data_IF_589158630781
#
_entry.id   IF_589158630781
#
_cell.length_a   1.000
_cell.length_b   1.000
_cell.length_c   1.000
_cell.angle_alpha   90.00
_cell.angle_beta   90.00
_cell.angle_gamma   90.00
#
_symmetry.space_group_name_H-M   'P 1'
#
loop_
_entity.id
_entity.type
_entity.pdbx_description
1 polymer ?
#
# COMPACT_ATOMS: atom_id res chain seq x y z
N UNK A 1 -1.44 19.79 -9.33
CA UNK A 1 -1.64 18.91 -8.15
C UNK A 1 -0.29 19.35 -7.43
N UNK A 2 -0.74 19.67 -6.06
CA UNK A 2 -0.10 20.31 -4.81
C UNK A 2 0.77 18.65 -4.50
N UNK A 3 0.50 17.79 -4.35
CA UNK A 3 0.78 16.53 -3.62
C UNK A 3 2.58 16.20 -4.55
N UNK A 4 2.15 16.57 -6.12
CA UNK A 4 3.37 16.41 -6.60
C UNK A 4 4.66 16.93 -6.53
N UNK A 5 4.21 18.47 -5.83
CA UNK A 5 5.64 20.05 -5.76
C UNK A 5 6.19 18.83 -4.32
N UNK A 6 5.41 18.40 -3.55
CA UNK A 6 5.91 18.27 -2.41
C UNK A 6 6.47 17.16 -2.48
N UNK A 7 6.26 16.12 -3.24
CA UNK A 7 6.86 14.84 -3.16
C UNK A 7 8.50 15.16 -3.75
N UNK A 8 8.14 16.06 -5.33
CA UNK A 8 9.46 16.31 -5.63
C UNK A 8 10.59 17.80 -4.48
N UNK A 9 9.92 18.39 -4.13
CA UNK A 9 10.75 19.43 -3.00
C UNK A 9 11.81 18.32 -1.83
N UNK A 10 10.63 17.10 -1.84
CA UNK A 10 11.64 16.33 -0.59
C UNK A 10 12.91 15.37 -1.34
N UNK A 11 12.27 15.14 -2.41
CA UNK A 11 13.40 14.17 -3.12
C UNK A 11 14.63 14.86 -4.07
N UNK A 12 14.09 16.24 -4.38
CA UNK A 12 15.09 17.37 -4.92
C UNK A 12 16.61 17.38 -4.49
N UNK A 13 16.95 17.14 -2.92
CA UNK A 13 18.48 16.80 -2.35
C UNK A 13 19.25 16.11 -2.23
N UNK A 14 18.30 14.64 -3.49
CA UNK A 14 19.43 13.69 -3.87
C UNK A 14 20.48 14.05 -5.15
N UNK A 15 21.61 14.31 -4.45
CA UNK A 15 22.75 14.27 -5.51
C UNK A 15 22.58 13.38 -6.67
N UNK A 16 23.27 13.98 -8.01
CA UNK A 16 23.32 12.88 -8.69
C UNK A 16 21.68 11.73 -9.17
N UNK A 17 20.99 12.04 -8.53
CA UNK A 17 19.29 11.47 -8.56
C UNK A 17 18.83 12.22 -9.40
N UNK A 18 18.98 13.07 -10.03
CA UNK A 18 17.43 14.23 -10.67
C UNK A 18 16.48 13.06 -11.66
N UNK A 19 16.89 12.74 -12.32
CA UNK A 19 15.84 11.80 -13.26
C UNK A 19 15.04 10.78 -12.71
N UNK A 20 15.59 10.41 -11.24
CA UNK A 20 15.48 8.80 -11.03
C UNK A 20 14.12 9.62 -10.24
N UNK A 21 14.52 10.63 -9.08
CA UNK A 21 13.69 11.58 -8.59
C UNK A 21 12.51 12.12 -9.29
N UNK A 22 12.30 12.84 -10.74
CA UNK A 22 11.28 12.79 -11.61
C UNK A 22 10.74 11.12 -11.89
N UNK A 23 11.68 10.56 -12.46
CA UNK A 23 10.40 9.51 -12.96
C UNK A 23 9.80 8.76 -11.63
N UNK A 24 10.22 8.80 -10.67
CA UNK A 24 9.65 8.48 -8.99
C UNK A 24 8.41 9.33 -8.66
N UNK A 25 8.36 10.30 -8.77
CA UNK A 25 7.20 11.30 -8.52
C UNK A 25 6.60 10.91 -9.96
N UNK A 26 6.90 10.65 -10.80
CA UNK A 26 5.87 11.18 -12.37
C UNK A 26 4.60 9.43 -12.18
N UNK A 27 5.96 8.33 -11.31
CA UNK A 27 5.11 7.02 -10.90
C UNK A 27 4.02 7.16 -10.24
N UNK A 28 4.66 7.92 -8.99
CA UNK A 28 3.34 8.16 -8.16
C UNK A 28 2.23 8.65 -8.44
N UNK A 29 2.26 9.80 -8.98
CA UNK A 29 1.51 10.68 -9.34
C UNK A 29 0.21 9.91 -10.59
N UNK A 30 0.93 9.15 -11.79
CA UNK A 30 0.23 8.21 -12.33
C UNK A 30 -0.51 7.26 -11.71
N UNK A 31 0.00 6.79 -10.18
CA UNK A 31 -0.59 5.64 -9.60
C UNK A 31 -1.80 6.13 -8.92
N UNK A 32 -1.53 7.41 -8.66
CA UNK A 32 -2.86 8.34 -7.74
C UNK A 32 -3.96 8.54 -8.59
N UNK A 33 -3.62 9.15 -9.77
CA UNK A 33 -4.80 9.28 -11.09
C UNK A 33 -5.32 8.00 -11.54
N UNK A 34 -4.53 6.98 -11.39
CA UNK A 34 -5.25 5.65 -12.15
C UNK A 34 -6.03 5.16 -10.97
N UNK A 35 -5.87 4.99 -9.47
CA UNK A 35 -6.64 5.31 -8.28
C UNK A 35 -7.88 6.06 -8.39
N UNK A 36 -7.66 7.20 -8.44
CA UNK A 36 -8.93 8.27 -9.05
C UNK A 36 -10.09 7.85 -9.81
N UNK A 37 -9.04 7.38 -10.97
CA UNK A 37 -10.37 6.96 -12.54
C UNK A 37 -10.77 5.84 -12.00
N UNK A 38 -10.11 4.92 -11.03
CA UNK A 38 -10.94 3.40 -10.39
C UNK A 38 -12.05 4.19 -9.83
N UNK A 39 -11.91 4.71 -8.91
CA UNK A 39 -12.85 5.35 -8.01
C UNK A 39 -14.12 6.28 -8.42
N UNK A 40 -13.86 6.94 -9.82
CA UNK A 40 -14.92 7.37 -10.34
C UNK A 40 -16.05 6.57 -11.21
N UNK A 41 -15.13 5.08 -11.12
CA UNK A 41 -16.70 4.22 -11.56
C UNK A 41 -17.63 3.37 -10.78
N UNK A 42 -16.91 3.66 -9.39
CA UNK A 42 -17.63 3.29 -8.15
C UNK A 42 -18.69 4.91 -7.56
N UNK A 43 -18.09 6.26 -7.80
CA UNK A 43 -18.51 7.16 -7.65
C UNK A 43 -18.88 8.30 -8.95
N UNK A 44 -19.20 7.95 -9.48
CA UNK A 44 -19.12 8.67 -11.10
C UNK A 44 -19.31 10.48 -11.08
N UNK A 45 -20.30 10.92 -9.50
CA UNK A 45 -20.48 11.56 -9.34
C UNK A 45 -19.47 12.72 -8.52
N UNK A 46 -18.50 11.93 -8.29
CA UNK A 46 -16.81 12.72 -7.88
C UNK A 46 -16.55 13.41 -9.11
N UNK A 47 -16.10 14.82 -8.96
CA UNK A 47 -15.85 15.56 -9.69
C UNK A 47 -14.34 15.95 -9.34
N UNK A 48 -14.01 15.88 -8.45
CA UNK A 48 -12.49 16.28 -7.81
C UNK A 48 -11.87 14.87 -7.31
N UNK A 49 -10.52 14.73 -6.87
CA UNK A 49 -9.65 13.71 -6.70
C UNK A 49 -10.10 13.95 -5.06
N UNK A 50 -9.50 15.14 -4.45
CA UNK A 50 -10.31 15.49 -3.42
C UNK A 50 -10.99 14.46 -2.34
N UNK A 51 -12.46 14.13 -3.53
CA UNK A 51 -13.57 13.65 -2.88
C UNK A 51 -12.88 12.02 -2.66
N UNK A 52 -12.23 11.40 -3.31
CA UNK A 52 -11.78 10.35 -3.28
C UNK A 52 -10.67 10.32 -1.42
N UNK A 53 -10.64 11.21 -0.99
CA UNK A 53 -10.20 11.37 0.44
C UNK A 53 -11.39 11.69 1.48
N UNK A 54 -12.85 11.38 1.25
CA UNK A 54 -13.65 11.87 2.21
C UNK A 54 -14.08 10.47 2.58
N UNK A 55 -14.34 10.53 4.06
CA UNK A 55 -14.73 9.32 5.30
C UNK A 55 -15.82 8.64 4.50
N UNK A 56 -16.93 9.63 4.11
CA UNK A 56 -18.07 9.25 3.76
C UNK A 56 -17.99 8.45 2.30
N UNK A 57 -16.82 8.49 1.79
CA UNK A 57 -16.29 7.77 0.75
C UNK A 57 -15.56 6.32 0.64
N UNK A 58 -15.20 6.49 1.67
CA UNK A 58 -14.26 5.40 2.32
C UNK A 58 -14.52 3.74 1.46
N UNK A 59 -16.09 3.45 1.81
CA UNK A 59 -16.36 1.79 0.69
C UNK A 59 -15.87 1.96 -0.44
N UNK A 60 -15.93 3.56 -1.33
CA UNK A 60 -16.12 3.47 -2.85
C UNK A 60 -14.44 3.61 -2.69
N UNK A 61 -13.45 3.79 -1.99
CA UNK A 61 -12.13 4.29 -1.95
C UNK A 61 -11.57 2.52 -2.26
N UNK A 62 -12.45 1.82 -1.04
CA UNK A 62 -11.68 0.76 -0.80
C UNK A 62 -12.02 -0.46 -1.89
N UNK A 63 -13.10 -0.34 -2.56
CA UNK A 63 -13.41 -0.86 -4.03
C UNK A 63 -12.76 -0.51 -4.81
N UNK A 64 -12.09 0.64 -5.23
CA UNK A 64 -10.98 1.30 -5.96
C UNK A 64 -10.16 0.65 -5.69
N UNK A 65 -9.38 0.51 -4.55
CA UNK A 65 -8.29 -0.07 -3.95
C UNK A 65 -8.17 -1.58 -4.87
N UNK A 66 -9.18 -2.01 -4.73
CA UNK A 66 -9.55 -3.47 -4.95
C UNK A 66 -9.32 -3.57 -6.99
N UNK A 67 -10.19 -2.92 -7.44
CA UNK A 67 -10.10 -3.00 -8.73
C UNK A 67 -8.88 -2.91 -9.79
N UNK A 68 -8.02 -1.42 -8.83
CA UNK A 68 -6.75 -1.23 -9.39
C UNK A 68 -5.88 -2.04 -9.47
N UNK A 69 -6.04 -3.20 -8.09
CA UNK A 69 -4.93 -4.13 -7.41
C UNK A 69 -5.50 -5.74 -7.83
N UNK A 70 -6.66 -5.81 -8.59
CA UNK A 70 -6.75 -7.37 -9.47
C UNK A 70 -6.54 -7.24 -10.99
N UNK A 71 -5.87 -8.44 -11.67
CA UNK A 71 -6.45 -8.43 -12.42
C UNK A 71 -7.23 -9.18 -13.13
N UNK A 72 -7.05 -9.58 -14.98
CA UNK A 72 -8.23 -9.91 -15.00
C UNK A 72 -8.67 -11.18 -14.86
N UNK A 73 -7.44 -12.08 -14.43
CA UNK A 73 -7.90 -13.43 -14.12
C UNK A 73 -8.02 -13.73 -12.30
N UNK A 74 -8.42 -12.64 -11.87
CA UNK A 74 -8.22 -12.49 -10.18
C UNK A 74 -7.03 -12.62 -9.56
N UNK A 75 -6.12 -12.21 -10.40
CA UNK A 75 -4.57 -12.26 -9.44
C UNK A 75 -4.25 -11.24 -8.99
N UNK A 76 -4.03 -10.91 -7.43
CA UNK A 76 -3.51 -9.82 -6.89
C UNK A 76 -2.32 -9.26 -7.21
N UNK A 77 -2.14 -8.42 -7.63
CA UNK A 77 -0.72 -7.30 -7.84
C UNK A 77 0.26 -7.07 -6.37
N UNK A 78 0.62 -7.64 -5.25
CA UNK A 78 0.69 -7.55 -3.87
C UNK A 78 1.47 -6.25 -4.13
N UNK A 79 2.48 -6.41 -4.98
CA UNK A 79 3.47 -5.07 -5.02
C UNK A 79 2.88 -3.57 -5.21
N UNK A 80 1.65 -3.79 -6.32
CA UNK A 80 0.93 -2.40 -6.70
C UNK A 80 0.21 -2.32 -5.41
N UNK A 81 -0.26 -3.06 -4.65
CA UNK A 81 -1.49 -3.01 -3.51
C UNK A 81 -0.63 -2.65 -2.21
N UNK A 82 0.53 -2.88 -1.87
CA UNK A 82 1.55 -2.37 -1.22
C UNK A 82 2.59 -0.98 -1.77
N UNK A 83 2.28 -0.30 -2.70
CA UNK A 83 3.01 0.49 -3.15
C UNK A 83 2.24 1.75 -2.91
N UNK A 84 0.75 1.63 -3.30
CA UNK A 84 -0.31 2.57 -3.41
C UNK A 84 -0.63 2.56 -2.02
N UNK A 85 -0.55 1.41 -1.05
CA UNK A 85 -1.13 1.59 0.74
C UNK A 85 -0.50 3.25 1.43
N UNK A 86 1.57 2.97 0.81
CA UNK A 86 2.20 4.08 1.18
C UNK A 86 2.39 5.41 0.61
N UNK A 87 1.59 4.77 -0.87
CA UNK A 87 1.59 6.30 -1.63
C UNK A 87 0.36 7.22 -1.39
N UNK A 88 -0.39 6.40 -1.01
CA UNK A 88 -1.63 7.42 -0.32
C UNK A 88 -1.22 7.34 1.20
N UNK A 89 -0.98 7.04 2.45
CA UNK A 89 -0.59 7.56 3.54
C UNK A 89 0.18 8.95 3.23
N UNK A 90 0.85 8.95 2.21
CA UNK A 90 1.89 10.33 2.24
C UNK A 90 1.15 10.97 1.50
N UNK A 91 0.16 10.88 0.20
CA UNK A 91 -0.74 11.63 -0.12
C UNK A 91 -1.33 12.54 0.95
N UNK A 92 -2.15 11.85 1.62
CA UNK A 92 -2.93 12.26 3.03
C UNK A 92 -2.11 13.29 3.71
N UNK A 93 -0.81 12.80 3.94
CA UNK A 93 0.25 13.83 4.81
C UNK A 93 0.20 15.28 4.23
N UNK A 94 0.75 14.85 2.90
CA UNK A 94 0.56 16.39 2.44
C UNK A 94 -0.90 17.29 2.26
N UNK A 95 -1.73 16.34 1.97
CA UNK A 95 -3.01 17.59 1.99
C UNK A 95 -3.36 17.71 3.35
N UNK A 96 -3.25 16.98 4.40
CA UNK A 96 -2.82 17.75 5.61
C UNK A 96 -2.32 18.51 6.08
N UNK A 97 -1.05 18.80 5.54
CA UNK A 97 0.54 19.62 5.80
C UNK A 97 -0.18 20.83 4.65
N UNK A 98 -0.76 20.77 3.40
CA UNK A 98 -1.12 21.80 2.63
C UNK A 98 -2.31 22.77 2.63
N UNK A 99 -3.40 22.07 3.55
CA UNK A 99 -4.50 22.77 4.39
C UNK A 99 -4.29 23.45 5.31
N UNK A 100 -3.51 23.02 6.42
CA UNK A 100 -2.37 23.26 7.77
C UNK A 100 -2.18 24.85 7.34
N UNK A 101 -1.62 25.15 6.44
CA UNK A 101 -0.45 26.02 6.25
C UNK A 101 -1.53 26.97 5.06
N UNK A 102 -2.63 26.54 4.93
CA UNK A 102 -3.55 28.10 4.57
C UNK A 102 -4.97 28.03 5.85
N UNK A 103 -4.80 27.23 6.61
CA UNK A 103 -5.32 27.91 7.75
C UNK A 103 -6.80 27.06 8.28
N UNK A 104 -7.25 26.51 7.01
CA UNK A 104 -8.43 25.79 6.11
C UNK A 104 -8.38 24.22 7.30
N UNK A 105 -9.01 24.66 8.50
CA UNK A 105 -9.16 23.80 9.74
C UNK A 105 -9.89 22.60 9.47
N UNK A 106 -11.18 22.88 8.36
CA UNK A 106 -12.50 21.78 8.30
C UNK A 106 -11.69 21.18 7.33
N UNK A 107 -11.07 21.00 6.40
CA UNK A 107 -10.53 20.56 5.41
C UNK A 107 -9.38 19.85 6.42
N UNK A 108 -8.19 20.26 6.95
CA UNK A 108 -7.38 19.59 7.65
C UNK A 108 -8.42 18.89 8.71
N UNK A 109 -9.32 18.85 9.37
CA UNK A 109 -10.05 17.61 10.36
C UNK A 109 -10.80 16.13 9.04
N UNK A 110 -11.37 17.18 8.28
CA UNK A 110 -11.59 15.70 7.17
C UNK A 110 -10.51 15.01 6.45
N UNK A 111 -8.93 15.31 6.47
CA UNK A 111 -8.04 14.66 6.26
C UNK A 111 -7.58 13.91 7.16
N UNK A 112 -7.65 14.33 8.35
CA UNK A 112 -7.09 13.71 9.55
C UNK A 112 -7.96 12.38 9.79
N UNK A 113 -9.59 12.64 9.77
CA UNK A 113 -10.50 11.40 9.98
C UNK A 113 -10.38 10.47 9.26
N UNK A 114 -10.15 10.90 7.86
CA UNK A 114 -9.84 10.42 6.73
C UNK A 114 -8.39 9.23 6.86
N UNK A 115 -7.30 9.96 7.16
CA UNK A 115 -6.26 9.02 7.64
C UNK A 115 -6.49 7.95 8.89
N UNK A 116 -7.48 8.56 9.84
CA UNK A 116 -7.67 7.59 10.78
C UNK A 116 -8.05 6.56 10.17
N UNK A 117 -9.51 6.84 9.82
CA UNK A 117 -10.04 5.25 9.42
C UNK A 117 -9.25 4.69 8.50
N UNK A 118 -8.74 5.34 7.38
CA UNK A 118 -7.69 4.26 6.67
C UNK A 118 -6.33 3.64 7.23
N UNK A 119 -6.04 4.01 8.47
CA UNK A 119 -5.35 3.04 9.40
C UNK A 119 -5.97 1.91 9.88
N UNK A 120 -7.26 2.58 10.57
CA UNK A 120 -8.22 1.26 11.48
C UNK A 120 -7.92 0.17 10.22
N UNK A 121 -8.81 0.40 8.76
CA UNK A 121 -9.01 -0.49 7.76
C UNK A 121 -7.65 -0.92 7.08
N UNK A 122 -6.69 -0.76 6.98
CA UNK A 122 -5.24 -0.92 6.82
C UNK A 122 -5.12 -2.73 6.71
N UNK A 123 -5.01 -2.72 8.03
CA UNK A 123 -5.06 -4.76 8.55
C UNK A 123 -5.80 -5.56 7.16
N UNK A 124 -7.20 -4.82 6.91
CA UNK A 124 -7.88 -5.74 6.31
C UNK A 124 -7.87 -5.54 4.83
N UNK A 125 -8.05 -4.13 4.72
CA UNK A 125 -7.70 -3.68 3.33
C UNK A 125 -5.92 -4.27 2.77
N UNK A 126 -4.91 -4.47 3.34
CA UNK A 126 -3.71 -4.71 3.11
C UNK A 126 -3.04 -5.93 3.59
N UNK A 127 -4.01 -6.97 4.13
CA UNK A 127 -3.59 -8.38 4.96
C UNK A 127 -2.67 -9.39 3.93
N UNK A 128 -3.01 -9.46 2.44
CA UNK A 128 -3.11 -10.39 1.86
C UNK A 128 -1.76 -10.35 1.35
N UNK A 129 -1.78 -8.68 0.86
CA UNK A 129 -0.30 -7.78 0.45
C UNK A 129 1.21 -8.27 1.17
N UNK A 130 0.69 -8.03 2.07
CA UNK A 130 1.46 -7.86 3.23
C UNK A 130 2.17 -9.10 3.28
N UNK A 131 1.34 -10.12 3.82
CA UNK A 131 1.65 -11.37 3.98
C UNK A 131 2.31 -12.04 2.47
N UNK A 132 2.00 -11.79 1.38
CA UNK A 132 2.62 -12.57 0.29
C UNK A 132 3.90 -12.00 0.06
N UNK A 133 4.15 -10.47 0.05
CA UNK A 133 5.33 -9.79 0.17
C UNK A 133 6.51 -10.19 1.28
N UNK A 134 6.07 -10.85 2.34
CA UNK A 134 7.22 -10.94 3.68
C UNK A 134 7.44 -12.14 3.10
N UNK A 135 6.36 -13.44 2.69
CA UNK A 135 6.70 -14.28 2.43
C UNK A 135 7.48 -14.93 1.19
N UNK A 136 7.20 -13.92 0.43
CA UNK A 136 8.37 -14.08 -1.00
C UNK A 136 9.61 -13.68 -0.34
N UNK A 137 9.79 -12.77 0.09
CA UNK A 137 11.10 -12.28 1.12
C UNK A 137 11.99 -13.04 2.13
N UNK A 138 11.22 -13.99 3.00
CA UNK A 138 11.71 -15.00 3.63
C UNK A 138 11.52 -16.22 2.95
N UNK A 139 11.34 -16.25 1.51
CA UNK A 139 12.08 -17.39 0.60
C UNK A 139 13.20 -17.12 -0.51
N UNK A 140 13.35 -15.66 -0.89
CA UNK A 140 14.27 -15.54 -1.42
C UNK A 140 15.72 -15.28 -0.16
N UNK A 141 15.26 -15.24 0.86
CA UNK A 141 16.25 -14.82 2.08
C UNK A 141 17.31 -16.49 2.62
N UNK A 142 16.12 -16.90 2.37
CA UNK A 142 16.28 -18.58 2.73
C UNK A 142 17.06 -19.03 0.83
N UNK A 143 17.66 -18.56 0.41
CA UNK A 143 18.17 -18.85 -0.70
C UNK A 143 19.76 -18.41 -1.11
N UNK A 144 20.14 -18.17 -0.08
CA UNK A 144 21.81 -18.33 -0.64
C UNK A 144 22.85 -19.70 -0.52
N UNK A 145 22.22 -20.41 0.88
CA UNK A 145 23.03 -21.46 1.45
C UNK A 145 23.04 -22.99 1.25
N UNK A 146 21.15 -22.74 1.39
CA UNK A 146 20.78 -24.15 2.14
C UNK A 146 19.79 -25.06 1.01
N UNK A 147 20.62 -25.50 -0.11
CA UNK A 147 20.69 -26.37 -1.04
C UNK A 147 21.06 -27.75 0.37
N UNK A 148 21.84 -27.61 0.96
CA UNK A 148 22.52 -28.94 1.93
C UNK A 148 20.97 -29.08 2.66
N UNK A 149 20.04 -27.80 3.67
CA UNK A 149 19.45 -28.20 4.65
C UNK A 149 17.71 -28.67 4.68
N UNK A 150 17.61 -29.04 3.08
CA UNK A 150 15.90 -29.54 3.31
C UNK A 150 15.45 -30.86 3.15
N UNK A 151 17.04 -31.66 3.46
CA UNK A 151 16.85 -33.27 4.13
C UNK A 151 16.72 -33.15 5.81
N UNK A 152 17.40 -32.37 6.63
CA UNK A 152 17.66 -32.18 7.86
C UNK A 152 15.92 -31.22 8.58
N UNK A 153 15.79 -30.40 7.78
CA UNK A 153 14.75 -29.51 8.03
C UNK A 153 13.26 -30.62 8.14
N UNK A 154 13.30 -31.27 6.74
CA UNK A 154 12.17 -32.41 7.18
C UNK A 154 12.76 -33.66 7.90
N UNK A 155 13.38 -33.70 7.98
CA UNK A 155 13.29 -34.97 9.45
C UNK A 155 13.22 -34.63 10.41
N UNK A 156 13.98 -33.41 10.43
CA UNK A 156 13.01 -32.26 12.15
C UNK A 156 11.39 -32.68 12.21
N UNK A 157 10.81 -32.29 11.06
CA UNK A 157 9.52 -31.84 11.08
C UNK A 157 8.68 -33.18 10.81
N UNK A 158 9.25 -34.28 10.68
CA UNK A 158 8.70 -35.31 10.84
C UNK A 158 8.97 -36.05 12.58
N UNK A 159 10.28 -35.71 12.84
CA UNK A 159 10.34 -35.63 14.12
C UNK A 159 9.07 -35.16 15.39
N UNK A 160 8.81 -34.14 15.25
CA UNK A 160 8.60 -33.30 16.04
C UNK A 160 6.75 -33.63 15.67
N UNK A 161 6.40 -34.04 14.56
CA UNK A 161 4.73 -34.61 14.01
C UNK A 161 4.70 -35.95 15.20
N UNK A 162 5.47 -36.68 14.98
CA UNK A 162 5.63 -37.73 15.79
C UNK A 162 5.44 -37.90 17.21
N UNK A 163 6.65 -37.22 18.04
CA UNK A 163 6.34 -36.73 19.81
C UNK A 163 5.18 -36.30 19.94
N UNK A 164 4.40 -35.42 18.92
CA UNK A 164 3.36 -34.73 19.31
C UNK A 164 2.35 -35.97 19.49
N UNK A 165 1.85 -36.87 18.22
CA UNK A 165 1.08 -37.77 18.57
C UNK A 165 0.93 -38.98 19.44
N UNK A 166 2.71 -39.14 20.47
CA UNK A 166 2.87 -40.13 21.14
C UNK A 166 2.48 -39.27 22.76
N UNK A 167 1.93 -37.98 22.31
CA UNK A 167 1.99 -37.21 24.00
C UNK A 167 0.62 -37.11 24.15
N UNK A 168 -0.22 -37.04 23.27
CA UNK A 168 -1.52 -37.13 22.92
C UNK A 168 -2.66 -38.43 22.92
N UNK A 169 -1.79 -39.63 23.49
CA UNK A 169 -2.30 -40.61 23.72
C UNK A 169 -2.28 -40.84 25.71
#
# INVERSE_FOLDING_TARGET
MFIGRSLYQEQKGKVGKDMEVKKSVMSDMRSLARLYTAFKEFMPTSHNIEDMFIVKHFDFFESAIEAQTKEKKNQLKYGLKMSLKFLIHTAQEKMIGYYAKKEDKAMVSSYKSFLHVFKLHQGRIFADANYAINYSRQEKLRMPEQQAQKQEVQQLSQYIKETIKQNDM
#
